data_IF_260593202665
#
_entry.id   IF_260593202665
#
_cell.length_a   1.000
_cell.length_b   1.000
_cell.length_c   1.000
_cell.angle_alpha   90.00
_cell.angle_beta   90.00
_cell.angle_gamma   90.00
#
_symmetry.space_group_name_H-M   'P 1'
#
loop_
_entity.id
_entity.type
_entity.pdbx_description
1 polymer ?
#
# COMPACT_ATOMS: atom_id res chain seq x y z
N UNK A 1 0.93 -8.85 -21.51
CA UNK A 1 2.27 -8.84 -20.35
C UNK A 1 2.70 -10.22 -20.40
N UNK A 2 2.39 -11.35 -20.41
CA UNK A 2 3.34 -12.60 -20.32
C UNK A 2 3.51 -12.78 -21.57
N UNK A 3 3.66 -12.21 -23.19
CA UNK A 3 4.18 -12.59 -24.06
C UNK A 3 5.65 -11.96 -24.17
N UNK A 4 5.64 -10.69 -23.13
CA UNK A 4 6.75 -9.44 -23.37
C UNK A 4 7.68 -10.03 -21.76
N UNK A 5 7.17 -11.06 -20.81
CA UNK A 5 7.74 -11.53 -19.76
C UNK A 5 8.72 -12.43 -20.31
N UNK A 6 8.33 -13.42 -21.18
CA UNK A 6 9.27 -14.50 -21.77
C UNK A 6 10.67 -13.70 -22.66
N UNK A 7 10.40 -12.50 -23.77
CA UNK A 7 10.99 -12.04 -23.56
C UNK A 7 12.49 -11.23 -22.64
N UNK A 8 11.83 -10.80 -21.77
CA UNK A 8 12.46 -10.32 -20.48
C UNK A 8 13.17 -11.34 -19.72
N UNK A 9 12.85 -12.56 -19.70
CA UNK A 9 13.34 -13.64 -18.52
C UNK A 9 14.63 -14.03 -19.69
N UNK A 10 14.57 -13.93 -20.92
CA UNK A 10 15.86 -14.44 -21.63
C UNK A 10 16.73 -13.60 -22.08
N UNK A 11 16.54 -11.91 -21.90
CA UNK A 11 17.27 -10.77 -21.96
C UNK A 11 18.24 -10.36 -20.54
N UNK A 12 17.09 -10.87 -19.41
CA UNK A 12 17.88 -11.23 -18.30
C UNK A 12 18.57 -12.44 -18.02
N UNK A 13 18.77 -13.58 -18.51
CA UNK A 13 19.83 -14.55 -18.43
C UNK A 13 20.68 -14.36 -18.86
N UNK A 14 20.44 -13.45 -20.23
CA UNK A 14 21.99 -12.77 -21.00
C UNK A 14 22.31 -11.76 -20.38
N UNK A 15 22.06 -10.92 -19.84
CA UNK A 15 22.39 -9.30 -18.88
C UNK A 15 21.60 -9.59 -17.98
N UNK A 16 21.88 -10.03 -16.69
CA UNK A 16 21.25 -9.64 -15.38
C UNK A 16 20.82 -8.56 -14.71
N UNK A 17 22.40 -8.22 -14.46
CA UNK A 17 22.70 -6.80 -13.83
C UNK A 17 21.48 -5.45 -15.02
N UNK A 18 21.88 -5.39 -16.24
CA UNK A 18 20.99 -4.41 -17.25
C UNK A 18 19.47 -4.38 -16.99
N UNK A 19 18.57 -5.61 -17.19
CA UNK A 19 17.53 -5.89 -16.65
C UNK A 19 16.72 -6.26 -15.38
N UNK A 20 17.45 -6.77 -14.42
CA UNK A 20 16.90 -7.14 -13.22
C UNK A 20 16.08 -5.95 -12.50
N UNK A 21 16.09 -4.57 -12.65
CA UNK A 21 15.35 -3.55 -12.44
C UNK A 21 13.40 -3.68 -13.42
N UNK A 22 13.85 -4.02 -14.41
CA UNK A 22 12.93 -3.99 -15.50
C UNK A 22 11.96 -5.31 -14.99
N UNK A 23 12.80 -6.37 -15.20
CA UNK A 23 11.91 -8.12 -14.70
C UNK A 23 11.00 -7.86 -13.83
N UNK A 24 11.70 -7.17 -12.51
CA UNK A 24 11.16 -7.13 -10.88
C UNK A 24 9.73 -6.22 -11.27
N UNK A 25 10.16 -4.99 -11.92
CA UNK A 25 8.36 -4.07 -11.69
C UNK A 25 7.57 -5.16 -12.43
N UNK A 26 8.39 -5.61 -14.33
CA UNK A 26 7.38 -6.80 -14.81
C UNK A 26 6.48 -7.97 -14.20
N UNK A 27 7.03 -8.16 -13.10
CA UNK A 27 6.96 -9.49 -12.16
C UNK A 27 5.57 -9.09 -11.09
N UNK A 28 6.27 -7.51 -10.85
CA UNK A 28 4.93 -6.95 -9.79
C UNK A 28 3.77 -6.75 -10.50
N UNK A 29 3.81 -6.13 -11.89
CA UNK A 29 2.82 -6.04 -12.23
C UNK A 29 2.06 -7.36 -12.71
N UNK A 30 2.28 -7.84 -13.58
CA UNK A 30 1.93 -9.13 -13.57
C UNK A 30 1.13 -9.82 -12.21
N UNK A 31 1.62 -9.31 -11.37
CA UNK A 31 0.74 -9.59 -10.09
C UNK A 31 -0.25 -9.11 -9.51
N UNK A 32 -0.46 -7.86 -9.66
CA UNK A 32 -0.94 -7.03 -9.48
C UNK A 32 -2.30 -7.20 -10.53
N UNK A 33 -2.09 -7.80 -11.90
CA UNK A 33 -2.94 -8.25 -13.34
C UNK A 33 -3.83 -10.00 -12.10
N UNK A 34 -2.73 -11.13 -12.18
CA UNK A 34 -3.33 -11.90 -11.44
C UNK A 34 -4.07 -11.15 -9.76
N UNK A 35 -4.20 -10.37 -9.43
CA UNK A 35 -4.41 -10.28 -8.43
C UNK A 35 -5.78 -10.02 -8.26
N UNK A 36 -5.76 -9.02 -9.14
CA UNK A 36 -7.36 -8.48 -9.92
C UNK A 36 -8.39 -9.06 -10.55
N UNK A 37 -7.49 -10.04 -11.21
CA UNK A 37 -8.19 -11.54 -11.61
C UNK A 37 -8.91 -12.63 -10.87
N UNK A 38 -8.62 -12.41 -9.52
CA UNK A 38 -8.78 -13.53 -8.70
C UNK A 38 -8.22 -14.44 -8.51
N UNK A 39 -6.98 -14.33 -9.13
CA UNK A 39 -5.55 -15.29 -9.23
C UNK A 39 -5.19 -15.06 -8.47
N UNK A 40 -5.25 -15.52 -6.80
CA UNK A 40 -3.93 -15.25 -6.19
C UNK A 40 -3.03 -15.95 -5.81
N UNK A 41 -2.92 -17.74 -6.42
CA UNK A 41 -1.61 -18.17 -6.55
C UNK A 41 -0.63 -17.69 -7.36
N UNK A 42 -1.25 -17.65 -8.37
CA UNK A 42 -0.31 -16.56 -9.77
C UNK A 42 0.42 -15.19 -9.32
N UNK A 43 -0.54 -14.88 -8.76
CA UNK A 43 -0.29 -13.03 -8.16
C UNK A 43 0.72 -13.32 -7.12
N UNK A 44 1.21 -14.31 -6.22
CA UNK A 44 1.49 -14.70 -5.41
C UNK A 44 3.29 -15.02 -6.04
N UNK A 45 2.91 -15.91 -6.50
CA UNK A 45 4.12 -16.45 -7.12
C UNK A 45 5.17 -15.23 -8.07
N UNK A 46 4.46 -14.67 -8.62
CA UNK A 46 4.91 -12.88 -9.55
C UNK A 46 5.49 -11.77 -8.37
N UNK A 47 4.60 -11.91 -7.25
CA UNK A 47 5.02 -11.02 -6.05
C UNK A 47 6.34 -11.59 -5.70
N UNK A 48 6.66 -12.34 -5.19
CA UNK A 48 7.33 -13.20 -5.08
C UNK A 48 9.12 -13.11 -5.57
N UNK A 49 8.83 -13.45 -7.08
CA UNK A 49 9.79 -12.92 -7.74
C UNK A 49 10.10 -11.55 -8.00
N UNK A 50 8.76 -10.91 -7.93
CA UNK A 50 9.82 -9.34 -8.00
C UNK A 50 10.54 -9.31 -6.62
N UNK A 51 9.84 -9.80 -5.65
CA UNK A 51 10.47 -8.95 -4.38
C UNK A 51 11.94 -9.42 -4.13
N UNK A 52 12.41 -11.12 -4.51
CA UNK A 52 13.62 -11.37 -4.30
C UNK A 52 14.57 -10.87 -5.03
N UNK A 53 14.06 -10.37 -6.28
CA UNK A 53 14.93 -9.20 -7.28
C UNK A 53 14.79 -7.84 -6.57
N UNK A 54 13.93 -7.60 -6.11
CA UNK A 54 13.81 -6.38 -5.58
C UNK A 54 14.97 -5.93 -4.30
N UNK A 55 14.72 -7.15 -3.22
CA UNK A 55 15.79 -7.15 -2.04
C UNK A 55 17.02 -7.41 -2.33
N UNK A 56 17.64 -7.75 -3.56
CA UNK A 56 19.01 -7.75 -3.90
C UNK A 56 19.28 -6.52 -4.71
N UNK A 57 18.37 -5.86 -5.55
CA UNK A 57 18.94 -4.69 -6.25
C UNK A 57 18.86 -3.44 -4.42
N UNK A 58 18.28 -3.39 -3.99
CA UNK A 58 17.75 -2.78 -2.31
C UNK A 58 19.21 -2.88 -2.04
N UNK A 59 19.45 -3.96 -1.84
CA UNK A 59 20.93 -3.91 -1.06
C UNK A 59 22.15 -3.71 -1.50
N UNK A 60 22.34 -3.43 -2.74
CA UNK A 60 23.57 -2.50 -3.27
C UNK A 60 23.01 -1.22 -3.97
N UNK A 61 21.77 -1.04 -3.91
CA UNK A 61 21.57 0.62 -4.28
C UNK A 61 19.96 0.82 -3.26
N UNK A 62 20.24 1.24 -2.08
CA UNK A 62 19.29 1.34 -0.89
C UNK A 62 18.36 2.71 -1.37
N UNK A 63 18.40 3.76 -2.17
CA UNK A 63 18.12 4.55 -2.64
C UNK A 63 17.07 4.71 -3.93
N UNK A 64 17.80 3.97 -4.75
CA UNK A 64 16.85 3.94 -5.91
C UNK A 64 16.15 2.77 -6.13
N UNK A 65 15.71 2.16 -5.26
CA UNK A 65 14.73 1.06 -4.80
C UNK A 65 14.33 0.48 -3.72
N UNK A 66 14.45 1.64 -3.18
CA UNK A 66 13.60 1.74 -1.81
C UNK A 66 12.01 1.68 -2.40
N UNK A 67 11.51 2.64 -3.44
CA UNK A 67 10.52 2.97 -3.57
C UNK A 67 9.68 2.13 -4.24
N UNK A 68 10.16 0.96 -4.78
CA UNK A 68 9.64 0.04 -5.60
C UNK A 68 9.46 -1.62 -4.76
N UNK A 69 10.70 -1.68 -4.16
CA UNK A 69 10.40 -2.92 -2.82
C UNK A 69 9.34 -2.30 -2.12
N UNK A 70 9.19 -1.04 -1.26
CA UNK A 70 8.33 -1.02 -0.35
C UNK A 70 6.87 -1.28 -1.18
N UNK A 71 6.40 -0.44 -2.31
CA UNK A 71 5.57 -1.28 -3.22
C UNK A 71 5.27 -2.50 -3.50
N UNK A 72 6.03 -3.51 -3.60
CA UNK A 72 5.94 -4.76 -3.37
C UNK A 72 5.59 -5.07 -2.07
N UNK A 73 6.50 -5.28 -1.34
CA UNK A 73 5.73 -5.57 0.27
C UNK A 73 4.36 -5.31 0.28
N UNK A 74 3.74 -3.60 -0.09
CA UNK A 74 2.17 -3.27 0.41
C UNK A 74 1.55 -4.15 -0.47
N UNK A 75 1.86 -4.58 -1.77
CA UNK A 75 1.28 -5.78 -2.64
C UNK A 75 0.92 -7.01 -2.23
N UNK A 76 2.15 -7.49 -1.15
CA UNK A 76 1.99 -8.85 -0.55
C UNK A 76 1.07 -8.99 0.36
N UNK A 77 1.06 -8.16 1.20
CA UNK A 77 0.81 -7.12 2.21
C UNK A 77 -1.12 -7.29 2.05
N UNK A 78 -1.66 -6.46 0.94
CA UNK A 78 -2.76 -6.72 0.43
C UNK A 78 -3.08 -7.87 -0.22
N UNK A 79 -2.44 -8.56 -0.73
CA UNK A 79 -2.43 -10.20 -1.22
C UNK A 79 -3.02 -10.73 0.19
N UNK A 80 -2.08 -11.16 1.09
CA UNK A 80 -2.23 -11.97 2.29
C UNK A 80 -3.54 -11.78 2.92
N UNK A 81 -4.05 -10.49 3.05
CA UNK A 81 -5.03 -10.08 3.72
C UNK A 81 -6.37 -10.08 2.83
N UNK A 82 -6.11 -10.19 1.51
CA UNK A 82 -7.49 -10.59 0.27
C UNK A 82 -7.61 -12.06 0.74
N UNK A 83 -6.77 -13.07 0.82
CA UNK A 83 -6.23 -14.79 1.40
C UNK A 83 -7.18 -14.61 2.74
N UNK A 84 -7.27 -13.78 4.03
CA UNK A 84 -7.19 -13.87 4.81
C UNK A 84 -6.16 -14.15 5.95
N UNK A 85 -5.09 -14.29 5.51
CA UNK A 85 -3.51 -15.18 6.10
C UNK A 85 -2.71 -13.46 7.01
N UNK A 86 -3.73 -12.80 7.98
CA UNK A 86 -3.33 -12.02 8.31
C UNK A 86 -2.41 -11.45 9.44
N UNK A 87 -1.55 -12.57 9.31
CA UNK A 87 -0.41 -12.86 10.17
C UNK A 87 1.04 -12.05 9.33
N UNK A 88 0.81 -12.74 7.69
CA UNK A 88 1.49 -12.22 6.38
C UNK A 88 1.59 -10.75 5.90
N UNK A 89 0.07 -10.81 5.93
CA UNK A 89 -0.54 -9.39 5.89
C UNK A 89 0.62 -7.90 6.64
N UNK A 90 0.28 -8.27 8.24
CA UNK A 90 0.90 -7.60 9.08
C UNK A 90 2.33 -7.46 8.86
N UNK A 91 2.91 -8.33 8.75
CA UNK A 91 4.62 -8.71 7.85
C UNK A 91 4.76 -7.77 7.41
N UNK A 92 4.19 -7.89 6.34
CA UNK A 92 4.87 -7.18 4.85
C UNK A 92 4.15 -5.96 4.78
N UNK A 93 3.40 -5.15 4.93
CA UNK A 93 2.90 -4.03 5.47
C UNK A 93 3.87 -3.25 6.41
N UNK A 94 4.18 -4.04 7.38
CA UNK A 94 5.20 -3.69 8.07
C UNK A 94 6.39 -3.10 8.02
N UNK A 95 6.79 -4.27 6.79
CA UNK A 95 8.32 -3.78 5.89
C UNK A 95 7.51 -2.62 5.25
N UNK A 96 6.66 -2.94 4.64
CA UNK A 96 6.23 -1.37 3.63
C UNK A 96 6.28 -0.05 4.64
N UNK A 97 5.88 0.15 5.69
CA UNK A 97 5.69 1.02 6.10
C UNK A 97 7.25 2.03 6.85
N UNK A 98 7.91 0.81 7.00
CA UNK A 98 9.32 1.55 7.34
C UNK A 98 9.96 2.04 6.39
N UNK A 99 9.94 1.42 5.02
CA UNK A 99 10.72 2.23 3.63
C UNK A 99 9.96 3.66 3.94
N UNK A 100 8.60 3.50 3.54
CA UNK A 100 7.80 4.51 3.50
C UNK A 100 7.90 5.82 4.45
N UNK A 101 8.19 5.61 5.57
CA UNK A 101 8.46 6.32 6.71
C UNK A 101 9.55 7.07 6.47
N UNK A 102 10.77 6.43 6.13
CA UNK A 102 12.13 6.85 5.56
C UNK A 102 11.93 7.47 4.44
N UNK A 103 11.32 7.51 3.43
CA UNK A 103 11.54 8.42 2.28
C UNK A 103 10.58 9.10 2.32
N UNK A 104 9.57 9.16 3.27
CA UNK A 104 8.68 10.36 3.35
C UNK A 104 9.72 11.36 4.56
N UNK A 105 10.52 11.10 5.57
CA UNK A 105 11.11 11.99 5.70
C UNK A 105 12.63 12.74 5.30
N UNK A 106 13.16 11.88 4.08
CA UNK A 106 14.03 12.82 3.23
C UNK A 106 13.16 13.68 2.21
N UNK A 107 11.89 13.23 1.43
CA UNK A 107 11.18 14.06 0.70
C UNK A 107 9.53 13.63 0.81
N UNK A 108 8.81 14.87 2.16
CA UNK A 108 7.62 14.37 2.48
C UNK A 108 6.69 14.31 1.60
N UNK A 109 6.82 15.64 0.40
CA UNK A 109 5.72 16.20 -0.48
C UNK A 109 5.82 14.61 -1.98
N UNK A 110 6.61 13.76 -2.31
CA UNK A 110 6.56 13.00 -2.67
C UNK A 110 5.77 12.29 -2.28
N UNK A 111 6.31 11.57 -0.88
CA UNK A 111 5.90 10.43 -0.10
C UNK A 111 5.07 10.23 0.38
N UNK A 112 3.73 11.46 0.70
CA UNK A 112 2.74 11.44 1.37
C UNK A 112 1.88 10.70 0.99
N UNK A 113 1.75 10.56 0.02
CA UNK A 113 0.63 9.80 -0.88
C UNK A 113 0.57 8.14 -0.50
N UNK A 114 1.85 8.21 -0.64
CA UNK A 114 1.94 6.38 -0.28
C UNK A 114 2.14 6.25 1.01
N UNK A 115 3.07 7.13 1.56
CA UNK A 115 2.89 6.65 3.40
C UNK A 115 1.23 6.74 3.79
N UNK A 116 0.29 7.90 3.45
CA UNK A 116 -1.00 7.42 3.63
C UNK A 116 -1.81 6.22 3.05
N UNK A 117 -1.63 6.13 2.12
CA UNK A 117 -1.62 4.85 1.65
C UNK A 117 -1.39 3.04 2.51
N UNK A 118 -0.43 3.50 3.03
CA UNK A 118 0.14 2.38 3.60
C UNK A 118 -0.87 2.75 5.33
N UNK A 119 -0.85 3.06 5.92
CA UNK A 119 -1.31 3.51 7.08
C UNK A 119 -2.77 3.25 6.67
N UNK A 120 -3.71 3.55 6.02
CA UNK A 120 -5.02 3.23 5.42
C UNK A 120 -5.17 1.06 5.21
N UNK A 121 -3.98 0.74 4.90
CA UNK A 121 -3.99 -0.56 4.46
C UNK A 121 -3.61 -1.37 5.97
N UNK A 122 -2.77 -0.91 6.54
CA UNK A 122 -2.59 -1.40 7.66
C UNK A 122 -4.15 -1.12 9.17
N UNK A 123 -4.63 0.23 8.86
CA UNK A 123 -5.79 0.32 9.44
C UNK A 123 -7.06 -0.60 9.03
N UNK A 124 -7.23 -0.90 7.72
CA UNK A 124 -7.80 -2.04 7.20
C UNK A 124 -7.90 -3.42 7.64
N UNK A 125 -6.36 -4.01 8.11
CA UNK A 125 -6.11 -5.02 8.42
C UNK A 125 -6.47 -4.61 10.00
N UNK A 126 -5.89 -4.74 10.70
CA UNK A 126 -6.84 -3.97 12.33
C UNK A 126 -8.13 -4.14 12.35
N UNK A 127 -8.75 -2.89 11.55
CA UNK A 127 -10.18 -3.09 11.62
C UNK A 127 -10.58 -4.39 11.12
N UNK A 128 -10.22 -6.02 10.52
CA UNK A 128 -10.79 -6.56 10.10
C UNK A 128 -10.08 -7.89 10.89
N UNK A 129 -9.04 -7.62 11.87
CA UNK A 129 -9.16 -8.15 13.04
C UNK A 129 -9.72 -7.79 14.46
N UNK A 130 -11.01 -6.97 14.26
CA UNK A 130 -11.75 -6.55 15.11
C UNK A 130 -10.77 -5.57 16.11
N UNK A 131 -9.88 -5.15 15.93
CA UNK A 131 -8.75 -4.57 16.82
C UNK A 131 -9.13 -2.68 16.43
N UNK A 132 -9.96 -2.36 16.63
CA UNK A 132 -10.38 -1.12 16.44
C UNK A 132 -9.47 0.72 16.81
N UNK A 133 -8.91 0.18 18.29
CA UNK A 133 -7.90 0.70 18.42
C UNK A 133 -6.63 1.08 17.79
N UNK A 134 -6.34 0.11 17.73
CA UNK A 134 -4.86 -0.08 16.37
C UNK A 134 -5.34 0.90 15.14
N UNK A 135 -6.64 0.15 14.80
CA UNK A 135 -6.55 0.68 13.19
C UNK A 135 -7.03 2.24 13.17
N UNK A 136 -7.77 2.71 14.49
CA UNK A 136 -7.92 4.11 14.87
C UNK A 136 -6.66 4.95 14.82
N UNK A 137 -5.70 4.48 15.18
CA UNK A 137 -4.62 4.88 15.26
C UNK A 137 -4.21 5.19 13.98
N UNK A 138 -4.24 4.17 13.03
CA UNK A 138 -3.53 4.27 11.32
C UNK A 138 -4.44 5.06 10.90
N UNK A 139 -5.75 5.15 11.07
CA UNK A 139 -6.67 5.82 10.32
C UNK A 139 -6.43 7.44 10.71
N UNK A 140 -6.44 7.67 12.04
CA UNK A 140 -5.89 9.30 12.38
C UNK A 140 -4.74 9.81 11.57
N UNK A 141 -3.73 8.87 11.42
CA UNK A 141 -2.08 9.19 10.62
C UNK A 141 -1.84 9.58 9.04
N UNK A 142 -2.88 8.64 8.74
CA UNK A 142 -3.64 8.87 7.40
C UNK A 142 -4.48 10.06 7.18
N UNK A 143 -5.63 10.20 8.20
CA UNK A 143 -6.38 11.28 7.98
C UNK A 143 -5.71 12.03 7.87
N UNK A 144 -4.76 12.78 9.03
CA UNK A 144 -3.69 14.54 8.92
C UNK A 144 -3.23 14.16 7.44
N UNK A 145 -2.40 13.66 6.92
CA UNK A 145 -2.14 13.46 5.61
C UNK A 145 -3.01 13.56 4.66
N UNK A 146 -3.92 12.90 4.15
CA UNK A 146 -5.38 12.89 3.07
C UNK A 146 -5.82 14.65 3.30
N UNK A 147 -5.82 15.14 4.33
CA UNK A 147 -6.40 16.28 4.50
C UNK A 147 -5.69 17.88 3.84
N UNK A 148 -4.12 17.38 4.42
CA UNK A 148 -2.90 18.27 3.46
C UNK A 148 -3.30 18.18 1.99
N UNK A 149 -3.03 16.72 1.64
CA UNK A 149 -3.22 16.94 0.45
C UNK A 149 -4.27 17.15 -0.49
N UNK A 150 -5.39 16.91 0.35
CA UNK A 150 -6.57 17.34 -0.35
C UNK A 150 -6.42 19.04 -0.50
N UNK A 151 -5.53 19.64 0.38
CA UNK A 151 -5.87 21.59 0.09
C UNK A 151 -5.17 21.60 -0.78
N UNK A 152 -3.95 20.95 -1.45
CA UNK A 152 -3.17 20.98 -2.47
C UNK A 152 -3.65 20.54 -3.70
N UNK A 153 -4.54 19.14 -3.59
CA UNK A 153 -5.30 18.68 -5.02
C UNK A 153 -6.51 18.26 -4.75
N UNK A 154 -7.62 18.62 -4.36
CA UNK A 154 -8.97 18.78 -4.03
C UNK A 154 -9.50 17.17 -4.64
N UNK A 155 -9.18 17.24 -6.30
CA UNK A 155 -9.42 16.59 -7.16
C UNK A 155 -9.01 15.14 -7.17
N UNK A 156 -7.59 15.15 -6.77
CA UNK A 156 -7.37 13.92 -7.09
C UNK A 156 -7.13 12.91 -5.59
N UNK A 157 -7.39 13.99 -4.70
CA UNK A 157 -7.31 13.12 -3.51
C UNK A 157 -9.05 13.27 -2.44
N UNK A 158 -9.53 13.60 -2.84
CA UNK A 158 -10.71 13.91 -2.36
C UNK A 158 -11.74 12.28 -2.44
N UNK A 159 -11.37 10.73 -3.10
CA UNK A 159 -12.08 9.70 -2.94
C UNK A 159 -11.45 9.14 -1.69
N UNK A 160 -9.62 9.43 -1.77
CA UNK A 160 -9.36 9.17 -0.36
C UNK A 160 -9.40 9.40 0.84
N UNK A 161 -9.54 10.43 0.73
CA UNK A 161 -10.59 11.49 2.54
C UNK A 161 -11.52 11.07 2.70
N UNK A 162 -12.32 11.01 1.57
CA UNK A 162 -14.33 10.30 1.85
C UNK A 162 -14.10 8.95 2.63
N UNK A 163 -12.79 7.94 1.80
CA UNK A 163 -12.80 6.85 2.65
C UNK A 163 -12.15 6.78 4.06
N UNK A 164 -11.23 7.25 4.63
CA UNK A 164 -11.21 7.57 5.66
C UNK A 164 -11.91 8.08 6.64
N UNK A 165 -12.37 9.01 6.21
CA UNK A 165 -13.54 9.67 7.24
C UNK A 165 -14.80 8.82 7.15
N UNK A 166 -15.08 7.84 6.29
CA UNK A 166 -16.21 7.03 6.36
C UNK A 166 -15.55 5.39 7.42
N UNK A 167 -14.62 5.32 7.59
CA UNK A 167 -14.41 4.16 8.21
C UNK A 167 -13.85 5.28 9.45
N UNK A 168 -13.17 6.08 9.67
CA UNK A 168 -13.39 6.52 10.79
C UNK A 168 -14.59 6.80 11.62
N UNK A 169 -15.43 7.25 11.13
CA UNK A 169 -17.00 7.06 11.96
C UNK A 169 -17.41 5.86 12.19
N UNK A 170 -17.61 4.65 11.73
CA UNK A 170 -17.58 3.29 11.84
C UNK A 170 -16.41 2.84 12.51
N UNK A 171 -15.39 2.85 12.91
CA UNK A 171 -14.31 2.67 14.10
C UNK A 171 -14.72 3.27 15.35
N UNK A 172 -14.96 4.72 15.35
CA UNK A 172 -15.85 5.82 16.38
C UNK A 172 -16.46 4.93 17.00
N UNK A 173 -17.80 4.53 16.16
CA UNK A 173 -18.67 4.01 16.79
C UNK A 173 -18.45 2.34 17.73
N UNK A 174 -17.89 1.66 16.77
CA UNK A 174 -17.31 0.21 17.71
C UNK A 174 -16.37 0.49 19.18
N UNK A 175 -15.81 1.86 19.39
CA UNK A 175 -15.41 2.36 20.58
C UNK A 175 -15.95 3.30 21.14
N UNK A 176 -17.62 3.31 20.88
CA UNK A 176 -18.31 4.14 21.73
C UNK A 176 -18.21 5.44 21.90
N UNK A 177 -17.29 6.00 20.48
CA UNK A 177 -16.92 7.38 20.42
C UNK A 177 -18.13 8.55 19.43
N UNK A 178 -19.23 8.03 19.99
CA UNK A 178 -20.40 8.98 18.84
C UNK A 178 -20.29 10.01 19.13
N UNK A 179 -19.66 11.19 19.37
CA UNK A 179 -19.54 12.21 19.23
C UNK A 179 -18.24 12.67 17.99
N UNK A 180 -17.55 11.99 17.72
CA UNK A 180 -16.15 12.13 16.52
C UNK A 180 -16.73 11.17 15.51
N UNK A 181 -17.57 10.29 15.66
CA UNK A 181 -18.39 9.81 14.44
C UNK A 181 -18.95 10.63 13.36
N UNK A 182 -19.88 11.28 14.69
CA UNK A 182 -21.11 12.30 13.98
C UNK A 182 -19.84 13.58 13.54
N UNK A 183 -19.02 14.03 13.53
CA UNK A 183 -18.01 14.59 13.23
C UNK A 183 -17.48 14.60 12.17
N UNK A 184 -16.91 13.01 11.95
CA UNK A 184 -16.14 12.34 10.90
C UNK A 184 -17.75 12.61 9.97
N UNK A 185 -19.02 11.99 10.12
CA UNK A 185 -19.89 11.47 9.42
C UNK A 185 -20.96 13.37 8.25
N UNK A 186 -20.13 14.42 9.26
CA UNK A 186 -20.00 15.65 8.68
C UNK A 186 -19.21 15.81 7.69
N UNK A 187 -17.97 16.07 8.06
CA UNK A 187 -16.87 16.11 6.89
C UNK A 187 -17.36 15.32 6.15
N UNK A 188 -17.78 13.73 5.69
CA UNK A 188 -18.11 13.16 4.78
C UNK A 188 -18.68 13.59 3.96
N UNK A 189 -20.39 14.20 4.52
CA UNK A 189 -21.19 15.19 3.73
C UNK A 189 -20.54 15.78 3.03
N UNK A 190 -19.97 16.96 3.43
CA UNK A 190 -19.29 18.14 2.68
C UNK A 190 -18.45 17.98 1.77
N UNK A 191 -18.00 16.98 2.08
CA UNK A 191 -16.68 16.01 0.84
C UNK A 191 -17.09 15.70 -0.53
N UNK A 192 -18.90 15.23 -0.60
CA UNK A 192 -19.56 14.79 -1.39
C UNK A 192 -20.97 15.59 -1.83
N UNK A 193 -20.39 16.82 -2.00
CA UNK A 193 -21.19 17.75 -2.20
C UNK A 193 -20.63 19.00 -3.26
#
# INVERSE_FOLDING_TARGET
YEKALGMREKLYAEHPSAYADVLATNYNNLGVLHYNIKGYGKAREYYEKALRMQEKLYAENPSAYADVLALTYHNLGGLYRGIKEYGKAREYHEKALEIREKLYAENPSAHAPDLAKTYVSLAYLYKALNKYSEAREYYEKALRMREKLYAENPAAYAPGLVAVYGNLAEIYEKLGKARLAKECRRKLKSLKQ
#
